data_IF_503453594606
#
_entry.id   IF_503453594606
#
_cell.length_a   1.000
_cell.length_b   1.000
_cell.length_c   1.000
_cell.angle_alpha   90.00
_cell.angle_beta   90.00
_cell.angle_gamma   90.00
#
_symmetry.space_group_name_H-M   'P 1'
#
loop_
_entity.id
_entity.type
_entity.pdbx_description
1 polymer ?
#
# COMPACT_ATOMS: atom_id res chain seq x y z
N UNK A 1 -17.71 -11.16 7.26
CA UNK A 1 -18.55 -9.76 6.94
C UNK A 1 -17.05 -8.88 7.41
N UNK A 2 -16.59 -7.93 7.07
CA UNK A 2 -15.19 -7.43 8.07
C UNK A 2 -16.09 -6.84 9.15
N UNK A 3 -15.12 -6.87 10.14
CA UNK A 3 -15.45 -6.66 11.52
C UNK A 3 -15.08 -4.91 12.06
N UNK A 4 -14.08 -4.64 11.38
CA UNK A 4 -13.50 -3.28 11.67
C UNK A 4 -13.71 -2.23 10.38
N UNK A 5 -13.70 -1.39 10.21
CA UNK A 5 -13.83 0.01 9.16
C UNK A 5 -13.23 1.09 9.78
N UNK A 6 -13.04 1.98 8.39
CA UNK A 6 -12.77 3.19 8.60
C UNK A 6 -13.52 4.45 8.37
N UNK A 7 -13.84 5.36 9.10
CA UNK A 7 -14.92 6.54 8.57
C UNK A 7 -13.33 7.69 7.96
N UNK A 8 -14.62 8.00 7.03
CA UNK A 8 -13.34 8.93 5.90
C UNK A 8 -14.01 10.24 5.87
N UNK A 9 -13.29 10.95 5.17
CA UNK A 9 -13.89 12.16 5.07
C UNK A 9 -13.48 12.77 4.03
N UNK A 10 -14.54 13.39 2.72
CA UNK A 10 -14.16 13.57 1.23
C UNK A 10 -13.51 14.95 1.24
N UNK A 11 -11.96 14.87 0.97
CA UNK A 11 -11.71 15.98 0.76
C UNK A 11 -11.28 16.46 -0.69
N UNK A 12 -11.84 15.78 -1.62
CA UNK A 12 -11.83 16.49 -2.84
C UNK A 12 -13.10 15.93 -4.06
N UNK A 13 -13.81 16.35 -4.69
CA UNK A 13 -14.21 15.68 -5.81
C UNK A 13 -13.21 16.05 -7.04
N UNK A 14 -12.87 14.85 -7.53
CA UNK A 14 -12.16 14.88 -9.10
C UNK A 14 -12.24 15.06 -10.36
N UNK A 15 -13.69 14.13 -10.34
CA UNK A 15 -14.74 14.31 -11.29
C UNK A 15 -16.24 13.91 -10.96
N UNK A 16 -17.25 14.31 -11.62
CA UNK A 16 -18.46 14.56 -11.54
C UNK A 16 -18.98 13.80 -12.91
N UNK A 17 -19.43 12.09 -13.06
CA UNK A 17 -19.65 12.02 -14.27
C UNK A 17 -21.18 12.37 -14.31
N UNK A 18 -21.83 12.11 -15.98
CA UNK A 18 -22.47 12.42 -16.60
C UNK A 18 -23.96 11.47 -15.39
N UNK A 19 -23.87 10.41 -15.20
CA UNK A 19 -24.74 9.63 -14.92
C UNK A 19 -24.85 9.89 -13.56
N UNK A 20 -24.17 11.08 -12.69
CA UNK A 20 -23.97 11.19 -11.60
C UNK A 20 -22.99 10.86 -10.48
N UNK A 21 -22.67 9.81 -11.03
CA UNK A 21 -21.29 9.34 -10.21
C UNK A 21 -20.25 9.83 -9.86
N UNK A 22 -19.64 9.82 -8.82
CA UNK A 22 -18.40 11.08 -8.60
C UNK A 22 -16.62 10.27 -8.24
N UNK A 23 -15.87 10.70 -8.76
CA UNK A 23 -14.56 10.46 -8.36
C UNK A 23 -14.14 11.44 -7.21
N UNK A 24 -14.18 10.48 -6.21
CA UNK A 24 -14.02 11.08 -5.11
C UNK A 24 -12.68 11.01 -4.24
N UNK A 25 -11.92 12.13 -4.07
CA UNK A 25 -10.55 11.82 -2.90
C UNK A 25 -10.78 11.52 -1.27
N UNK A 26 -10.78 10.61 -0.86
CA UNK A 26 -10.87 10.63 0.52
C UNK A 26 -9.80 10.94 1.68
N UNK A 27 -9.88 10.82 2.67
CA UNK A 27 -8.71 10.68 3.94
C UNK A 27 -9.42 9.64 4.75
N UNK A 28 -8.77 9.00 5.73
CA UNK A 28 -8.84 8.23 6.85
C UNK A 28 -9.30 8.95 8.01
N UNK A 29 -10.27 8.76 8.97
CA UNK A 29 -9.99 9.68 9.98
C UNK A 29 -10.18 8.72 10.93
N UNK A 30 -10.73 7.43 11.43
CA UNK A 30 -11.04 6.96 12.37
C UNK A 30 -11.11 5.36 12.19
N UNK A 31 -10.48 4.75 12.74
CA UNK A 31 -10.94 3.16 13.28
C UNK A 31 -12.16 2.76 13.79
N UNK A 32 -12.92 2.72 13.65
CA UNK A 32 -14.29 1.44 13.99
C UNK A 32 -14.18 0.41 13.81
N UNK A 33 -15.21 -0.52 15.15
CA UNK A 33 -15.32 -1.98 15.26
C UNK A 33 -17.29 -1.80 15.06
N UNK A 34 -17.55 -2.80 14.28
CA UNK A 34 -19.34 -2.57 13.94
C UNK A 34 -19.43 -3.69 14.90
N UNK A 35 -21.07 -3.35 15.22
CA UNK A 35 -21.45 -4.01 16.63
C UNK A 35 -22.42 -4.70 16.02
N UNK A 36 -23.09 -4.02 14.89
CA UNK A 36 -24.42 -4.48 14.30
C UNK A 36 -24.48 -3.68 13.27
N UNK A 37 -25.06 -4.91 12.06
CA UNK A 37 -25.36 -4.06 10.57
C UNK A 37 -27.28 -3.71 10.82
N UNK A 38 -27.43 -2.88 10.30
CA UNK A 38 -29.14 -2.32 10.56
C UNK A 38 -29.29 -2.16 8.70
N UNK A 39 -29.63 -3.62 8.06
CA UNK A 39 -30.32 -3.18 6.87
C UNK A 39 -31.14 -2.33 6.19
N UNK A 40 -31.84 -1.84 7.29
CA UNK A 40 -33.22 -1.18 6.91
C UNK A 40 -33.13 -0.08 8.00
N UNK A 41 -32.91 1.06 7.49
CA UNK A 41 -33.35 2.34 8.34
C UNK A 41 -34.69 2.96 8.07
N UNK A 42 -35.42 3.51 8.89
CA UNK A 42 -36.69 3.90 7.97
C UNK A 42 -36.63 5.07 7.58
N UNK A 43 -37.51 5.19 6.55
CA UNK A 43 -37.26 6.30 5.52
C UNK A 43 -35.68 6.66 5.22
N UNK A 44 -35.08 5.61 5.17
CA UNK A 44 -33.61 5.90 4.16
C UNK A 44 -33.54 4.92 3.58
N UNK A 45 -33.10 4.86 2.15
CA UNK A 45 -32.72 4.12 0.72
C UNK A 45 -31.35 3.52 1.07
N UNK A 46 -30.15 3.54 2.31
CA UNK A 46 -29.30 3.45 2.84
C UNK A 46 -29.48 2.50 4.02
N UNK A 47 -28.90 1.24 4.51
CA UNK A 47 -28.19 0.81 5.66
C UNK A 47 -27.35 1.33 6.61
N UNK A 48 -26.86 0.96 7.76
CA UNK A 48 -26.51 1.50 8.32
C UNK A 48 -25.83 0.65 9.58
N UNK A 49 -24.87 0.71 10.27
CA UNK A 49 -24.12 -0.01 11.46
C UNK A 49 -24.33 0.58 12.75
N UNK A 50 -24.03 0.20 13.50
CA UNK A 50 -23.96 -0.03 15.60
C UNK A 50 -22.21 0.25 15.60
N UNK A 51 -21.67 1.20 15.68
CA UNK A 51 -20.05 0.94 15.94
C UNK A 51 -19.99 1.30 16.99
N UNK A 52 -18.54 1.16 17.56
CA UNK A 52 -18.02 1.64 19.01
C UNK A 52 -16.30 1.96 17.99
N UNK A 53 -15.60 2.78 18.94
CA UNK A 53 -14.49 3.41 18.45
C UNK A 53 -13.51 2.77 19.37
N UNK A 54 -12.49 2.09 18.97
CA UNK A 54 -11.58 1.58 20.06
C UNK A 54 -10.63 2.95 20.03
N UNK A 55 -9.85 2.79 21.38
CA UNK A 55 -9.08 3.64 21.54
C UNK A 55 -7.56 3.03 20.55
N UNK A 56 -7.13 3.68 19.47
CA UNK A 56 -6.38 3.64 18.31
C UNK A 56 -5.49 4.84 19.14
N UNK A 57 -4.02 3.93 19.36
CA UNK A 57 -2.64 4.53 19.99
C UNK A 57 -1.84 4.35 18.30
N UNK A 58 -2.00 6.50 18.03
CA UNK A 58 -0.43 6.78 16.66
C UNK A 58 0.55 6.98 17.05
N UNK A 59 0.84 7.22 18.75
CA UNK A 59 2.27 7.19 18.45
C UNK A 59 2.91 6.13 18.96
N UNK A 60 4.20 5.99 17.74
CA UNK A 60 5.11 4.74 18.38
C UNK A 60 6.78 5.37 18.40
N UNK A 61 7.74 4.41 18.70
CA UNK A 61 8.81 4.37 18.76
C UNK A 61 9.17 5.42 17.82
N UNK A 62 9.77 6.49 17.92
CA UNK A 62 10.52 6.61 16.75
C UNK A 62 12.03 6.64 15.86
N UNK A 63 12.77 5.69 16.72
CA UNK A 63 14.04 5.03 16.51
C UNK A 63 13.41 3.62 15.44
N UNK A 64 12.25 3.15 16.01
CA UNK A 64 11.98 2.08 15.04
C UNK A 64 11.03 2.48 13.71
N UNK A 65 10.40 3.99 13.90
CA UNK A 65 10.07 4.30 12.31
C UNK A 65 11.17 5.04 11.60
N UNK A 66 12.26 5.50 12.42
CA UNK A 66 13.34 5.62 11.46
C UNK A 66 13.93 4.63 10.42
N UNK A 67 14.18 3.37 11.26
CA UNK A 67 14.65 2.48 10.37
C UNK A 67 13.10 1.61 9.72
N UNK A 68 11.94 1.86 9.85
CA UNK A 68 10.80 1.23 8.57
C UNK A 68 11.52 2.27 7.70
N UNK A 69 11.54 3.73 7.82
CA UNK A 69 11.42 4.66 6.93
C UNK A 69 12.39 4.77 5.69
N UNK A 70 13.62 3.92 6.60
CA UNK A 70 14.71 3.55 5.48
C UNK A 70 14.49 2.34 5.01
N UNK A 71 13.79 1.41 5.36
CA UNK A 71 13.41 0.27 4.30
C UNK A 71 12.85 0.49 3.46
N UNK A 72 11.60 1.55 3.31
CA UNK A 72 10.38 1.54 3.15
C UNK A 72 11.18 2.37 1.74
N UNK A 73 11.87 3.79 2.16
CA UNK A 73 12.40 4.16 0.92
C UNK A 73 13.53 3.84 -0.03
N UNK A 74 14.13 2.21 0.56
CA UNK A 74 14.99 1.17 -0.43
C UNK A 74 13.70 0.63 -1.28
N UNK A 75 13.19 -0.05 -0.60
CA UNK A 75 11.46 -0.87 -1.11
C UNK A 75 11.43 0.42 -2.61
N UNK A 76 11.16 1.83 -2.01
CA UNK A 76 10.68 2.16 -3.61
C UNK A 76 11.52 2.25 -4.26
N UNK A 77 12.73 2.72 -4.33
CA UNK A 77 13.75 2.52 -4.90
C UNK A 77 14.27 1.66 -6.15
N UNK A 78 13.94 0.39 -5.19
CA UNK A 78 13.77 -0.50 -5.69
C UNK A 78 13.04 -1.26 -6.49
N UNK A 79 11.32 -0.43 -6.80
CA UNK A 79 10.26 -0.29 -7.89
C UNK A 79 10.49 0.36 -8.66
N UNK A 80 11.13 1.85 -8.58
CA UNK A 80 11.58 3.05 -9.31
C UNK A 80 10.38 4.13 -9.46
N UNK A 81 9.99 3.94 -8.05
CA UNK A 81 8.82 4.70 -7.16
C UNK A 81 9.71 5.71 -6.83
N UNK A 82 8.68 7.20 -7.36
CA UNK A 82 9.44 8.67 -6.42
C UNK A 82 7.86 8.79 -5.88
N UNK A 83 8.19 8.77 -4.23
CA UNK A 83 7.10 9.10 -3.45
C UNK A 83 7.60 9.85 -2.20
N UNK A 84 7.35 11.10 -2.12
CA UNK A 84 7.58 11.78 -0.69
C UNK A 84 7.67 11.98 0.64
N UNK A 85 7.79 12.18 1.39
CA UNK A 85 7.19 11.61 3.09
C UNK A 85 7.77 12.70 3.57
N UNK A 86 6.77 13.37 4.52
CA UNK A 86 7.64 14.53 5.49
C UNK A 86 8.84 14.14 5.95
N UNK A 87 9.40 15.08 6.37
CA UNK A 87 10.95 15.55 6.63
C UNK A 87 11.17 14.69 7.96
N UNK A 88 10.09 15.39 8.88
CA UNK A 88 9.93 15.22 10.45
C UNK A 88 9.09 13.56 10.26
N UNK A 89 10.20 13.03 11.02
CA UNK A 89 9.96 11.57 10.87
C UNK A 89 8.53 11.66 12.28
N UNK A 90 8.76 12.51 13.43
CA UNK A 90 7.55 12.70 14.54
C UNK A 90 6.64 12.90 13.90
N UNK A 91 6.33 13.21 12.64
CA UNK A 91 4.92 13.52 12.12
C UNK A 91 4.11 12.54 11.61
N UNK A 92 5.01 11.25 11.30
CA UNK A 92 4.46 9.90 10.03
C UNK A 92 4.08 8.89 11.23
N UNK A 93 3.17 8.49 10.95
CA UNK A 93 2.26 7.06 11.52
C UNK A 93 2.51 6.17 10.74
N UNK A 94 2.71 5.11 10.98
CA UNK A 94 2.51 3.64 10.18
C UNK A 94 1.47 3.98 9.53
N UNK A 95 0.45 4.42 9.56
CA UNK A 95 -0.84 4.27 8.73
C UNK A 95 -0.48 5.24 7.09
N UNK A 96 0.19 6.32 7.06
CA UNK A 96 0.33 7.48 5.93
C UNK A 96 1.94 6.38 5.14
N UNK A 97 2.11 5.12 5.68
CA UNK A 97 3.27 4.42 4.76
C UNK A 97 2.31 3.29 4.82
N UNK A 98 1.64 2.47 4.90
CA UNK A 98 1.15 1.65 4.92
C UNK A 98 0.43 1.12 3.74
N UNK A 99 -0.04 1.75 3.09
CA UNK A 99 -0.66 1.53 1.57
C UNK A 99 0.38 1.51 0.79
N UNK A 100 1.71 1.76 0.88
CA UNK A 100 2.80 2.24 -0.17
C UNK A 100 4.04 0.99 0.15
N UNK A 101 3.12 0.03 0.70
CA UNK A 101 4.66 -1.36 0.81
C UNK A 101 4.22 -2.38 0.32
N UNK A 102 3.31 -2.21 -0.44
CA UNK A 102 2.57 -3.86 -1.32
C UNK A 102 1.72 -4.57 -0.61
N UNK A 103 1.24 -4.10 0.26
CA UNK A 103 0.29 -5.34 1.28
C UNK A 103 -0.97 -5.85 0.16
N UNK A 104 -1.23 -6.89 0.69
CA UNK A 104 -2.32 -7.44 0.21
C UNK A 104 -4.09 -6.86 1.03
N UNK A 105 -4.90 -6.75 0.29
CA UNK A 105 -5.78 -6.53 0.78
C UNK A 105 -6.42 -7.12 2.53
N UNK A 106 -5.91 -8.39 2.57
CA UNK A 106 -5.94 -9.15 3.80
C UNK A 106 -4.99 -8.82 4.75
N UNK A 107 -4.08 -8.34 4.20
CA UNK A 107 -2.56 -8.02 5.41
C UNK A 107 -3.30 -6.42 5.47
N UNK A 108 -3.67 -5.34 4.60
CA UNK A 108 -4.45 -4.12 5.07
C UNK A 108 -5.11 -4.36 6.28
N UNK A 109 -6.22 -4.88 5.91
CA UNK A 109 -7.27 -5.62 7.06
C UNK A 109 -6.13 -5.92 8.30
N UNK A 110 -5.72 -7.20 8.47
CA UNK A 110 -4.88 -7.41 9.89
C UNK A 110 -4.06 -5.99 9.85
N UNK A 111 -3.65 -5.45 9.16
CA UNK A 111 -2.75 -4.68 10.29
C UNK A 111 -3.91 -3.16 10.25
N UNK A 112 -4.70 -2.79 9.60
CA UNK A 112 -6.44 -1.79 10.11
C UNK A 112 -6.59 -2.61 11.98
N UNK A 113 -6.53 -4.03 12.29
CA UNK A 113 -7.00 -4.39 13.48
C UNK A 113 -6.00 -4.03 14.40
N UNK A 114 -4.43 -3.69 14.38
CA UNK A 114 -3.70 -3.34 14.98
C UNK A 114 -4.00 -2.07 15.78
N UNK A 115 -4.63 -1.80 16.47
CA UNK A 115 -4.84 -0.75 17.16
C UNK A 115 -3.51 0.28 17.96
N UNK A 116 -2.32 -0.39 18.37
CA UNK A 116 -1.18 0.26 18.50
C UNK A 116 0.01 0.49 18.03
N UNK A 117 0.68 1.45 17.57
CA UNK A 117 1.80 2.04 17.03
C UNK A 117 2.68 0.96 16.57
N UNK A 118 3.18 0.54 18.01
CA UNK A 118 4.22 -0.27 18.38
C UNK A 118 3.90 -1.67 17.43
N UNK A 119 2.91 -2.54 17.35
CA UNK A 119 2.06 -3.70 17.13
C UNK A 119 2.23 -2.77 14.96
N UNK A 120 1.67 -2.17 14.46
CA UNK A 120 1.88 -1.90 13.26
C UNK A 120 3.11 -1.43 12.92
N UNK A 121 4.30 -1.03 13.72
CA UNK A 121 5.50 -0.92 13.39
C UNK A 121 6.51 -2.12 13.06
N UNK A 122 6.39 -3.00 14.26
CA UNK A 122 6.63 -4.66 13.89
C UNK A 122 5.86 -5.35 12.93
N UNK A 123 4.68 -5.03 12.65
CA UNK A 123 3.84 -5.14 11.39
C UNK A 123 4.42 -5.17 10.08
N UNK A 124 4.76 -3.73 9.99
CA UNK A 124 5.14 -3.35 8.46
C UNK A 124 6.66 -4.09 7.96
N UNK A 125 7.26 -3.66 9.93
CA UNK A 125 8.89 -4.11 9.86
C UNK A 125 9.16 -5.73 9.15
N UNK A 126 8.30 -5.94 9.64
CA UNK A 126 8.29 -7.71 9.14
C UNK A 126 7.55 -8.45 7.71
N UNK A 127 7.31 -7.26 7.07
CA UNK A 127 6.48 -7.38 6.10
C UNK A 127 7.55 -6.86 5.01
N UNK A 128 8.18 -5.60 5.19
CA UNK A 128 9.42 -5.48 4.51
C UNK A 128 10.02 -6.27 4.27
N UNK A 129 10.61 -6.88 5.40
CA UNK A 129 12.08 -7.96 6.03
C UNK A 129 11.76 -9.11 4.58
N UNK A 130 10.09 -9.73 4.31
CA UNK A 130 9.88 -10.81 4.02
C UNK A 130 9.68 -10.22 2.06
N UNK A 131 8.73 -9.08 1.90
CA UNK A 131 8.87 -9.04 0.37
C UNK A 131 9.97 -8.00 -0.43
N UNK A 132 11.39 -7.49 0.27
CA UNK A 132 12.34 -6.77 -0.28
C UNK A 132 12.97 -7.76 -0.56
N UNK A 133 13.48 -8.85 -0.45
CA UNK A 133 14.11 -10.19 -0.96
C UNK A 133 13.76 -10.57 -2.24
N UNK A 134 12.16 -11.16 -2.26
CA UNK A 134 11.70 -11.24 -3.11
C UNK A 134 12.02 -10.46 -4.76
N UNK A 135 11.85 -9.60 -4.12
CA UNK A 135 11.84 -8.02 -5.50
C UNK A 135 12.90 -7.87 -5.90
N UNK A 136 14.43 -7.97 -5.05
CA UNK A 136 15.27 -7.76 -5.42
C UNK A 136 15.49 -9.35 -6.50
N UNK A 137 15.29 -10.37 -6.11
CA UNK A 137 15.21 -11.64 -6.79
C UNK A 137 14.22 -11.75 -8.20
N UNK A 138 13.32 -11.22 -8.23
CA UNK A 138 12.41 -10.66 -9.66
C UNK A 138 13.64 -9.92 -10.15
N UNK A 139 14.07 -8.73 -9.72
CA UNK A 139 15.29 -7.77 -10.60
C UNK A 139 15.97 -8.28 -11.28
N UNK A 140 16.61 -9.42 -10.47
CA UNK A 140 18.14 -9.82 -10.77
C UNK A 140 17.66 -11.25 -12.22
N UNK A 141 16.34 -11.76 -11.89
CA UNK A 141 15.74 -12.68 -12.97
C UNK A 141 15.78 -11.56 -14.39
N UNK A 142 14.87 -10.42 -13.99
CA UNK A 142 14.63 -9.39 -15.26
C UNK A 142 15.90 -9.30 -16.01
N UNK A 143 17.25 -8.89 -15.10
CA UNK A 143 18.20 -8.01 -15.70
C UNK A 143 18.69 -9.76 -16.50
N UNK A 144 18.41 -10.58 -16.41
CA UNK A 144 19.60 -11.93 -17.15
C UNK A 144 18.54 -12.77 -17.75
N UNK A 145 17.27 -11.93 -17.95
CA UNK A 145 16.20 -12.31 -19.15
C UNK A 145 16.36 -11.19 -20.63
N UNK A 146 16.88 -10.05 -20.12
CA UNK A 146 16.92 -9.19 -20.89
C UNK A 146 18.37 -9.24 -21.53
N UNK A 147 19.56 -9.42 -20.65
CA UNK A 147 20.59 -10.02 -21.32
C UNK A 147 20.66 -11.07 -21.82
N UNK A 148 19.95 -12.00 -21.95
CA UNK A 148 20.17 -13.53 -22.70
C UNK A 148 18.55 -12.72 -24.26
N UNK A 149 17.95 -11.82 -23.94
CA UNK A 149 17.29 -11.51 -25.37
C UNK A 149 18.69 -10.80 -26.14
N UNK A 150 19.34 -9.92 -25.48
CA UNK A 150 20.09 -9.13 -26.17
C UNK A 150 20.81 -10.25 -27.16
N UNK A 151 21.41 -11.03 -26.69
CA UNK A 151 22.58 -11.88 -26.98
C UNK A 151 22.07 -12.90 -28.49
N UNK A 152 20.60 -13.07 -28.15
CA UNK A 152 20.06 -13.78 -28.83
C UNK A 152 19.28 -12.75 -30.16
N UNK A 153 19.58 -11.54 -30.21
CA UNK A 153 19.07 -10.67 -31.05
C UNK A 153 20.80 -10.42 -31.97
N UNK A 154 21.63 -10.40 -31.36
CA UNK A 154 23.46 -10.57 -31.68
C UNK A 154 23.39 -11.63 -32.84
N UNK A 155 23.26 -13.22 -32.45
CA UNK A 155 23.31 -13.86 -33.14
C UNK A 155 22.46 -14.38 -34.38
N UNK A 156 21.24 -13.70 -34.43
CA UNK A 156 20.75 -13.65 -35.78
C UNK A 156 21.05 -12.72 -36.87
N UNK A 157 21.48 -12.16 -36.38
CA UNK A 157 22.04 -10.91 -37.66
C UNK A 157 23.56 -11.57 -37.47
N UNK A 158 23.88 -11.96 -37.13
CA UNK A 158 25.14 -12.35 -37.46
C UNK A 158 25.20 -13.89 -38.61
N UNK A 159 24.19 -14.18 -38.82
CA UNK A 159 23.80 -15.39 -39.74
C UNK A 159 23.35 -14.65 -40.92
N UNK A 160 22.84 -13.84 -40.73
CA UNK A 160 21.86 -13.18 -41.86
C UNK A 160 22.89 -12.45 -42.52
N UNK A 161 24.50 -11.99 -42.24
CA UNK A 161 25.29 -11.60 -42.55
C UNK A 161 26.21 -12.74 -43.60
N UNK A 162 26.19 -13.59 -43.44
CA UNK A 162 26.92 -14.69 -44.04
C UNK A 162 26.25 -15.42 -44.94
N UNK A 163 24.84 -15.31 -45.53
CA UNK A 163 24.49 -15.77 -46.75
C UNK A 163 24.26 -14.95 -47.98
N UNK A 164 24.77 -14.01 -48.40
CA UNK A 164 25.08 -12.98 -49.23
C UNK A 164 26.68 -12.67 -50.16
N UNK A 165 27.64 -14.16 -49.77
CA UNK A 165 28.47 -13.89 -50.53
C UNK A 165 28.50 -15.69 -51.26
#
# INVERSE_FOLDING_TARGET
>A
MAEMGTTVEIIQIDKEHENGDLDIRTRGVEVFKILEVIKNIPEKMYGGAIVNYPDNQVQGLQHKMQAIMNEVLYFHQLLEVSKSYPTDIGTISTYDIAHHVGMSLDQEYEFLNLLREDQRQEYIQRHLKNIIPTIVELQKLKERIQLNGHFRKLSIDDTDAKMED
#
